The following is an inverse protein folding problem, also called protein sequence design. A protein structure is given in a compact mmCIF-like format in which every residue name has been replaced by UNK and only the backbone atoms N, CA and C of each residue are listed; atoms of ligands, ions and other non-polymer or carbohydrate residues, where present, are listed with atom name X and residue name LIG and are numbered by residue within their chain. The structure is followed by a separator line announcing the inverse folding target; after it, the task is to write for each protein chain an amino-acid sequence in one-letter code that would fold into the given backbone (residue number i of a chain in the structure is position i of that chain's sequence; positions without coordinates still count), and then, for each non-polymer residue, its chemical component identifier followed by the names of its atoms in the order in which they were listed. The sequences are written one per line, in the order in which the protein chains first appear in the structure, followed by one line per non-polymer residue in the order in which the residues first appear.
data_IF_954883096866
#
_entry.id   IF_954883096866
#
_cell.length_a   1.000
_cell.length_b   1.000
_cell.length_c   1.000
_cell.angle_alpha   90.00
_cell.angle_beta   90.00
_cell.angle_gamma   90.00
#
_symmetry.space_group_name_H-M   'P 1'
#
loop_
_entity.id
_entity.type
_entity.pdbx_description
1 polymer ?
#
# COMPACT_ATOMS: atom_id res chain seq x y z
N UNK A 1 -49.67 -45.71 20.58
CA UNK A 1 -49.81 -44.31 20.31
C UNK A 1 -48.13 -44.26 19.56
N UNK A 2 -47.99 -44.33 18.33
CA UNK A 2 -46.44 -43.86 17.54
C UNK A 2 -46.69 -42.86 17.80
N UNK A 3 -45.30 -42.15 18.62
CA UNK A 3 -45.12 -40.93 18.05
C UNK A 3 -43.83 -40.82 17.19
N UNK A 4 -43.91 -40.35 15.89
CA UNK A 4 -42.95 -40.38 14.88
C UNK A 4 -41.49 -39.22 14.94
N UNK A 5 -40.92 -39.09 15.35
CA UNK A 5 -39.51 -38.15 15.68
C UNK A 5 -39.38 -37.97 14.28
N UNK A 6 -39.59 -36.38 13.31
CA UNK A 6 -39.16 -36.16 12.37
C UNK A 6 -37.95 -35.21 12.81
N UNK A 7 -36.98 -35.66 12.17
CA UNK A 7 -35.62 -35.02 12.37
C UNK A 7 -35.25 -34.43 11.14
N UNK A 8 -35.16 -32.77 11.11
CA UNK A 8 -35.10 -31.86 10.23
C UNK A 8 -33.56 -31.58 10.07
N UNK A 9 -33.07 -32.22 9.44
CA UNK A 9 -31.15 -31.97 8.73
C UNK A 9 -31.42 -30.47 8.24
N UNK A 10 -30.87 -29.29 9.08
CA UNK A 10 -30.43 -28.29 8.84
C UNK A 10 -29.25 -28.33 8.33
N UNK A 11 -29.47 -28.28 6.88
CA UNK A 11 -28.32 -27.78 6.21
C UNK A 11 -27.62 -26.60 6.11
N UNK A 12 -26.58 -26.04 6.94
CA UNK A 12 -25.86 -24.64 7.03
C UNK A 12 -25.19 -24.88 5.95
N UNK A 13 -25.99 -23.98 4.60
CA UNK A 13 -24.76 -23.42 3.59
C UNK A 13 -23.93 -22.62 4.12
N UNK A 14 -22.88 -22.60 3.89
CA UNK A 14 -21.77 -21.83 4.46
C UNK A 14 -21.33 -20.58 3.00
N UNK A 15 -22.30 -19.44 3.72
CA UNK A 15 -22.16 -18.13 2.56
C UNK A 15 -20.47 -17.69 3.15
N UNK A 16 -19.46 -17.56 2.06
CA UNK A 16 -18.63 -17.30 2.31
C UNK A 16 -18.72 -15.22 2.17
N UNK A 17 -19.23 -14.87 3.37
CA UNK A 17 -19.55 -13.24 3.35
C UNK A 17 -17.50 -12.79 2.41
N UNK A 18 -17.76 -12.12 1.50
CA UNK A 18 -16.47 -11.68 0.79
C UNK A 18 -16.36 -10.57 1.71
N UNK A 19 -15.33 -10.37 2.60
CA UNK A 19 -15.23 -9.78 3.12
C UNK A 19 -13.79 -8.91 2.64
N UNK A 20 -13.47 -7.93 2.70
CA UNK A 20 -12.71 -6.65 2.00
C UNK A 20 -11.01 -7.02 2.58
N UNK A 21 -10.50 -8.10 1.62
CA UNK A 21 -9.06 -8.37 1.95
C UNK A 21 -7.78 -7.10 1.82
N UNK A 22 -7.20 -7.13 2.53
CA UNK A 22 -6.21 -6.52 2.35
C UNK A 22 -4.43 -6.62 2.29
N UNK A 23 -3.37 -6.44 1.69
CA UNK A 23 -2.65 -6.60 1.10
C UNK A 23 -1.79 -7.36 2.44
N UNK A 24 -1.65 -6.54 3.47
CA UNK A 24 -1.02 -6.42 4.52
C UNK A 24 -1.07 -7.88 5.84
N UNK A 25 -2.76 -7.77 5.16
CA UNK A 25 -2.54 -9.39 6.17
C UNK A 25 -2.17 -10.44 5.71
N UNK A 26 -1.74 -10.81 4.69
CA UNK A 26 -1.31 -12.02 3.81
C UNK A 26 0.17 -11.93 3.99
N UNK A 27 0.65 -13.15 4.13
CA UNK A 27 2.05 -14.22 3.98
C UNK A 27 2.63 -13.81 2.67
N UNK A 28 3.53 -12.94 2.26
CA UNK A 28 4.00 -12.57 0.81
C UNK A 28 5.01 -13.18 0.69
N UNK A 29 5.51 -13.94 -0.26
CA UNK A 29 7.25 -14.41 -0.92
C UNK A 29 8.07 -13.16 -0.83
N UNK A 30 9.37 -13.79 -0.45
CA UNK A 30 10.04 -12.40 -0.42
C UNK A 30 11.31 -12.64 0.44
N UNK A 31 11.97 -11.27 0.30
CA UNK A 31 13.51 -11.06 1.25
C UNK A 31 13.25 -9.94 2.11
N UNK A 32 13.72 -9.88 3.03
CA UNK A 32 14.36 -8.82 4.49
C UNK A 32 15.82 -8.67 4.46
N UNK A 33 16.41 -7.37 4.27
CA UNK A 33 17.34 -6.88 4.86
C UNK A 33 17.56 -6.08 6.14
N UNK A 34 18.62 -6.15 6.65
CA UNK A 34 18.16 -5.95 8.07
C UNK A 34 19.50 -5.08 8.40
N UNK A 35 19.46 -4.21 9.01
CA UNK A 35 20.47 -2.94 9.78
C UNK A 35 22.10 -3.35 9.95
N UNK A 36 21.87 -4.78 10.15
CA UNK A 36 22.93 -4.70 10.24
C UNK A 36 24.09 -5.64 9.10
N UNK A 37 22.80 -6.28 7.86
CA UNK A 37 23.38 -6.49 6.57
C UNK A 37 22.89 -7.62 6.55
N UNK A 38 22.59 -8.18 7.45
CA UNK A 38 21.73 -9.79 7.47
C UNK A 38 20.38 -9.65 6.36
N UNK A 39 20.68 -10.77 5.47
CA UNK A 39 19.17 -11.09 4.49
C UNK A 39 18.80 -12.31 5.28
N UNK A 40 17.63 -12.47 5.63
CA UNK A 40 16.17 -13.15 5.50
C UNK A 40 15.45 -13.65 4.10
N UNK A 41 15.26 -14.10 3.98
CA UNK A 41 14.53 -15.00 2.91
C UNK A 41 13.50 -16.13 3.02
N UNK A 42 12.36 -15.72 3.05
CA UNK A 42 10.78 -16.37 3.77
C UNK A 42 9.66 -15.84 3.09
N UNK A 43 8.65 -16.57 4.03
CA UNK A 43 7.37 -15.72 3.99
C UNK A 43 7.58 -14.61 4.77
N UNK A 44 6.67 -13.18 4.18
CA UNK A 44 6.74 -11.41 4.88
C UNK A 44 5.56 -11.43 5.31
N UNK A 45 5.18 -11.15 6.21
CA UNK A 45 4.16 -10.21 6.85
C UNK A 45 4.20 -8.70 6.86
N UNK A 46 3.66 -7.84 6.45
CA UNK A 46 4.12 -6.49 6.96
C UNK A 46 3.05 -5.54 7.58
N UNK A 47 3.28 -4.48 8.93
CA UNK A 47 2.38 -3.79 8.60
C UNK A 47 2.97 -2.44 9.00
N UNK A 48 2.76 -1.14 7.59
CA UNK A 48 2.76 -0.22 7.56
C UNK A 48 2.47 1.28 8.26
N UNK A 49 1.04 0.55 9.51
CA UNK A 49 0.62 1.29 10.37
C UNK A 49 1.28 1.51 11.36
N UNK A 50 1.54 0.01 11.84
CA UNK A 50 2.74 -0.10 13.42
C UNK A 50 4.28 -0.11 13.05
N UNK A 51 4.38 -0.09 11.62
CA UNK A 51 6.39 0.13 11.20
C UNK A 51 6.80 -1.41 11.66
N UNK A 52 5.74 -2.69 11.69
CA UNK A 52 6.23 -4.09 12.10
C UNK A 52 6.43 -4.88 10.88
N UNK A 53 7.55 -5.77 10.47
CA UNK A 53 7.68 -6.56 10.18
C UNK A 53 7.82 -8.15 10.12
N UNK A 54 7.33 -9.10 9.97
CA UNK A 54 7.37 -10.58 10.37
C UNK A 54 7.59 -11.22 9.26
N UNK A 55 8.98 -11.92 9.75
CA UNK A 55 9.82 -13.46 8.48
C UNK A 55 9.38 -13.86 9.03
N UNK A 56 8.99 -15.47 8.70
CA UNK A 56 8.50 -16.65 8.51
C UNK A 56 9.79 -17.20 7.56
N UNK A 57 10.64 -18.51 8.72
CA UNK A 57 12.21 -18.61 7.55
C UNK A 57 11.95 -20.43 8.02
N UNK A 58 11.45 -21.51 7.62
CA UNK A 58 11.26 -22.43 8.03
C UNK A 58 9.95 -22.28 9.14
N UNK A 59 10.33 -22.92 10.14
CA UNK A 59 9.12 -23.35 11.23
C UNK A 59 9.62 -22.08 12.06
N UNK A 60 10.75 -20.76 12.03
CA UNK A 60 10.94 -20.03 12.69
C UNK A 60 10.43 -18.67 12.65
N UNK A 61 9.67 -17.85 13.15
CA UNK A 61 8.65 -16.56 13.33
C UNK A 61 9.77 -15.52 14.02
N UNK A 62 10.17 -14.66 13.10
CA UNK A 62 10.56 -12.92 13.54
C UNK A 62 9.79 -12.34 13.78
N UNK A 63 9.87 -10.79 14.31
CA UNK A 63 9.34 -10.30 14.08
C UNK A 63 10.05 -8.89 14.70
N UNK A 64 10.27 -7.90 13.26
CA UNK A 64 11.40 -6.68 13.37
C UNK A 64 10.73 -5.82 13.57
N UNK A 65 10.95 -4.17 13.87
CA UNK A 65 10.61 -3.00 13.65
C UNK A 65 11.31 -2.53 12.57
N UNK A 66 10.65 -1.24 12.22
CA UNK A 66 11.84 -0.73 11.43
C UNK A 66 12.86 -0.25 11.70
N UNK A 67 13.07 0.25 12.63
CA UNK A 67 15.33 0.39 13.37
C UNK A 67 15.93 -0.56 13.29
N UNK A 68 15.03 -2.26 13.01
CA UNK A 68 15.98 -3.18 12.58
C UNK A 68 15.88 -3.72 10.86
N UNK A 69 14.97 -2.56 10.19
CA UNK A 69 15.55 -2.76 8.83
C UNK A 69 16.20 -2.17 8.16
N UNK A 70 16.27 -2.15 6.70
CA UNK A 70 17.28 -1.60 5.89
C UNK A 70 16.08 -1.21 4.67
N UNK A 71 15.79 -3.05 4.54
CA UNK A 71 14.69 -2.71 2.97
C UNK A 71 14.07 -3.85 3.15
N UNK A 72 13.08 -4.38 2.63
CA UNK A 72 12.32 -5.57 2.03
C UNK A 72 11.76 -5.06 0.67
N UNK A 73 11.88 -6.48 0.00
CA UNK A 73 10.84 -7.21 -1.20
C UNK A 73 10.13 -7.97 -1.24
N UNK A 74 8.73 -7.91 -1.39
CA UNK A 74 7.87 -8.62 -1.51
C UNK A 74 7.20 -9.28 -3.09
N UNK A 75 6.54 -10.30 -3.20
CA UNK A 75 5.95 -10.61 -4.50
C UNK A 75 4.31 -10.57 -3.67
N UNK A 76 4.13 -9.37 -3.98
CA UNK A 76 2.23 -9.24 -3.99
C UNK A 76 1.58 -9.77 -4.23
N UNK A 77 0.79 -11.21 -3.84
CA UNK A 77 -0.12 -12.01 -5.01
C UNK A 77 -1.37 -11.66 -5.35
N UNK A 78 -1.81 -10.37 -4.14
CA UNK A 78 -2.77 -9.34 -4.81
C UNK A 78 -2.52 -9.08 -5.96
N UNK A 79 -1.94 -8.19 -6.03
CA UNK A 79 -1.29 -7.30 -7.12
C UNK A 79 -0.76 -7.95 -8.22
N UNK A 80 -0.05 -8.90 -8.03
CA UNK A 80 0.51 -9.74 -8.47
C UNK A 80 1.75 -9.31 -9.16
N UNK A 81 2.36 -8.47 -8.45
CA UNK A 81 4.08 -7.69 -8.60
C UNK A 81 4.62 -7.85 -7.72
N UNK A 82 6.13 -7.53 -7.98
CA UNK A 82 7.37 -7.26 -6.84
C UNK A 82 6.92 -5.36 -6.30
N UNK A 83 6.62 -5.37 -4.75
CA UNK A 83 6.80 -4.28 -4.03
C UNK A 83 8.13 -4.18 -3.33
N UNK A 84 8.86 -3.35 -3.37
CA UNK A 84 10.01 -2.47 -2.68
C UNK A 84 9.82 -1.84 -1.77
N UNK A 85 10.16 -2.06 -0.36
CA UNK A 85 10.05 -1.34 0.74
C UNK A 85 11.31 -0.52 1.48
N UNK A 86 11.35 0.34 2.05
CA UNK A 86 12.80 0.72 2.86
C UNK A 86 12.09 1.02 4.06
N UNK A 87 12.89 1.13 4.94
CA UNK A 87 13.07 2.03 6.42
C UNK A 87 13.96 3.33 6.38
N UNK A 88 12.78 4.45 6.22
CA UNK A 88 13.40 5.56 6.20
C UNK A 88 13.08 6.87 7.35
N UNK A 89 13.84 7.65 7.90
CA UNK A 89 13.77 8.52 8.57
C UNK A 89 12.21 9.74 8.61
N UNK A 90 12.01 9.61 9.17
CA UNK A 90 10.43 10.19 9.34
C UNK A 90 10.09 10.55 10.18
N UNK A 91 8.93 11.97 10.17
CA UNK A 91 8.91 12.69 11.35
C UNK A 91 7.35 12.70 11.47
N UNK A 92 6.84 11.53 12.19
CA UNK A 92 5.01 11.51 12.28
C UNK A 92 5.03 12.35 13.53
N UNK A 93 5.91 13.23 14.12
CA UNK A 93 5.41 14.76 15.50
C UNK A 93 6.54 14.95 16.06
N UNK A 94 7.04 16.20 15.83
CA UNK A 94 7.99 16.80 16.86
C UNK A 94 9.11 17.13 15.90
N UNK A 95 10.20 17.23 16.26
CA UNK A 95 11.61 17.04 15.77
C UNK A 95 12.58 16.00 15.13
N UNK A 96 12.18 14.92 16.29
CA UNK A 96 12.84 14.06 16.17
C UNK A 96 12.56 13.00 14.77
N UNK A 97 12.98 12.33 14.12
CA UNK A 97 12.80 11.65 13.28
C UNK A 97 13.51 10.29 13.31
N UNK A 98 12.08 9.06 13.12
CA UNK A 98 12.41 7.87 13.44
C UNK A 98 12.15 7.12 12.13
N UNK A 99 12.96 5.71 12.40
CA UNK A 99 12.46 4.79 11.23
C UNK A 99 11.33 4.51 10.88
N UNK A 100 10.88 4.45 9.44
CA UNK A 100 9.36 4.21 9.01
C UNK A 100 9.39 3.60 8.16
N UNK A 101 8.25 2.83 7.54
CA UNK A 101 8.45 1.63 6.29
C UNK A 101 7.80 2.73 5.17
N UNK A 102 8.26 2.65 4.38
CA UNK A 102 7.50 3.34 2.92
C UNK A 102 7.92 2.21 1.85
N UNK A 103 6.54 2.47 0.90
CA UNK A 103 6.99 1.56 -0.37
C UNK A 103 7.42 2.59 -1.46
N UNK A 104 8.82 2.56 -2.06
CA UNK A 104 9.19 3.11 -3.28
C UNK A 104 8.03 2.58 -4.33
N UNK A 105 7.56 4.03 -4.79
CA UNK A 105 6.73 3.50 -6.13
C UNK A 105 7.41 3.76 -7.25
N UNK A 106 8.77 4.91 -7.39
CA UNK A 106 9.13 5.28 -8.29
C UNK A 106 10.16 6.08 -7.87
N UNK A 107 11.41 5.93 -8.99
CA UNK A 107 12.82 6.76 -8.62
C UNK A 107 13.12 7.93 -9.70
N UNK A 108 13.71 9.10 -9.38
CA UNK A 108 13.78 9.90 -10.54
C UNK A 108 13.72 11.36 -10.20
N UNK A 109 13.36 12.11 -11.42
CA UNK A 109 13.06 13.69 -10.53
C UNK A 109 12.13 14.04 -9.58
N UNK A 110 10.96 13.07 -9.68
CA UNK A 110 10.42 13.06 -8.36
C UNK A 110 10.24 11.45 -8.02
N UNK A 111 11.19 11.44 -6.79
CA UNK A 111 10.83 10.21 -5.74
C UNK A 111 9.54 10.14 -5.46
N UNK A 112 8.71 8.74 -5.59
CA UNK A 112 7.28 9.16 -5.05
C UNK A 112 7.78 7.45 -4.13
N UNK A 113 6.94 7.84 -2.74
CA UNK A 113 6.95 7.23 -1.89
C UNK A 113 5.33 6.78 -1.39
N UNK A 114 5.19 5.75 -0.67
CA UNK A 114 3.90 5.45 -0.50
C UNK A 114 3.43 4.61 0.72
N UNK A 115 2.91 4.55 1.68
CA UNK A 115 2.36 4.25 2.84
C UNK A 115 0.75 3.11 2.67
N UNK A 116 0.43 2.65 3.23
CA UNK A 116 -0.81 1.73 3.42
C UNK A 116 -1.29 2.83 4.47
N UNK A 117 -2.53 2.65 4.63
CA UNK A 117 -3.18 3.19 5.80
C UNK A 117 -4.35 2.46 5.50
N UNK A 118 -5.71 2.31 6.86
CA UNK A 118 -6.81 1.78 6.48
C UNK A 118 -7.99 3.08 7.18
N UNK A 119 -8.77 3.38 6.57
CA UNK A 119 -9.46 4.21 7.39
C UNK A 119 -10.96 4.14 6.56
N UNK A 120 -11.94 4.80 7.96
CA UNK A 120 -13.64 4.23 7.97
C UNK A 120 -13.92 5.59 6.73
N UNK A 121 -14.63 5.23 5.51
CA UNK A 121 -15.10 5.58 4.27
C UNK A 121 -16.60 5.53 3.97
N UNK A 122 -17.23 6.25 4.23
CA UNK A 122 -18.77 6.76 4.23
C UNK A 122 -19.40 6.87 2.73
N UNK A 123 -19.93 5.98 2.25
CA UNK A 123 -20.51 5.84 1.00
C UNK A 123 -22.06 6.17 0.99
N UNK A 124 -22.44 7.15 0.48
CA UNK A 124 -23.74 7.30 0.24
C UNK A 124 -24.40 6.25 -1.21
N UNK A 125 -25.40 5.94 -0.70
CA UNK A 125 -26.27 4.32 -1.13
C UNK A 125 -27.02 5.63 -2.54
N UNK A 126 -27.15 5.53 -3.74
CA UNK A 126 -27.63 5.88 -4.77
C UNK A 126 -29.21 5.38 -4.89
N UNK A 127 -29.74 3.92 -3.56
CA UNK A 127 -30.55 3.68 -3.93
C UNK A 127 -31.34 4.47 -2.47
N UNK A 128 -32.51 5.29 -2.95
CA UNK A 128 -32.99 5.83 -2.12
C UNK A 128 -33.80 5.52 -0.33
N UNK A 129 -33.75 3.81 -0.62
CA UNK A 129 -34.44 3.18 0.37
C UNK A 129 -33.35 2.65 1.68
N UNK A 130 -32.34 2.62 1.11
CA UNK A 130 -30.74 2.67 1.80
C UNK A 130 -29.69 3.64 1.88
N UNK A 131 -29.56 3.85 3.22
CA UNK A 131 -29.09 4.99 3.89
C UNK A 131 -27.86 4.85 3.40
N UNK A 132 -26.43 6.12 4.53
CA UNK A 132 -25.35 5.67 4.02
C UNK A 132 -24.78 4.78 4.37
N UNK A 133 -23.70 4.00 3.89
CA UNK A 133 -23.25 3.02 4.50
C UNK A 133 -21.47 3.28 5.00
N UNK A 134 -20.84 2.83 5.73
CA UNK A 134 -19.25 3.08 6.28
C UNK A 134 -19.03 1.61 6.44
N UNK A 135 -17.35 1.81 5.43
CA UNK A 135 -17.28 0.80 5.59
C UNK A 135 -15.06 0.91 5.85
N UNK A 136 -14.74 -0.06 6.62
CA UNK A 136 -13.42 -0.20 6.33
C UNK A 136 -12.71 -0.28 4.84
N UNK A 137 -11.51 1.01 5.05
CA UNK A 137 -11.11 1.09 2.80
C UNK A 137 -9.70 1.56 3.17
N UNK A 138 -8.94 0.60 2.67
CA UNK A 138 -7.37 0.80 2.58
C UNK A 138 -7.02 1.80 1.64
N UNK A 139 -6.16 2.83 2.12
CA UNK A 139 -6.34 4.30 1.04
C UNK A 139 -4.12 4.38 1.10
N UNK A 140 -3.84 5.00 0.20
CA UNK A 140 -2.58 5.62 0.03
C UNK A 140 -2.35 6.55 0.25
N UNK A 141 -1.11 6.74 1.03
CA UNK A 141 -0.83 7.99 1.75
C UNK A 141 0.24 8.35 0.75
N UNK A 142 0.39 9.15 -0.36
CA UNK A 142 2.08 9.76 -0.83
C UNK A 142 2.77 10.49 -0.08
N UNK A 143 4.23 10.51 -0.28
CA UNK A 143 4.49 10.95 -0.34
C UNK A 143 6.35 11.67 -0.71
N UNK A 144 6.84 12.45 -1.01
CA UNK A 144 7.97 13.03 -1.91
C UNK A 144 8.88 12.89 -1.26
N UNK A 145 9.66 11.94 -1.45
CA UNK A 145 11.57 11.90 -1.12
C UNK A 145 12.25 13.22 -2.08
N UNK A 146 13.05 14.35 -1.64
CA UNK A 146 13.43 15.13 -1.84
C UNK A 146 15.18 14.88 -2.49
N UNK A 147 15.76 15.50 -2.97
CA UNK A 147 17.18 15.67 -3.22
C UNK A 147 18.11 15.86 -2.03
N UNK A 148 17.07 16.42 -0.80
CA UNK A 148 18.02 16.95 0.72
C UNK A 148 17.81 15.76 1.43
N UNK A 149 16.79 14.81 1.22
CA UNK A 149 17.26 13.37 2.01
C UNK A 149 15.44 13.72 2.59
N UNK A 150 14.94 15.19 2.44
CA UNK A 150 13.81 15.40 3.19
C UNK A 150 12.62 14.27 2.58
N UNK A 151 11.51 14.16 3.55
CA UNK A 151 10.15 13.32 2.69
C UNK A 151 9.44 14.35 3.14
N UNK A 152 8.42 14.43 2.56
CA UNK A 152 7.49 15.16 2.83
C UNK A 152 6.25 14.97 2.15
N UNK A 153 5.29 14.54 2.98
CA UNK A 153 3.71 14.11 3.08
C UNK A 153 3.38 15.00 2.08
N UNK A 154 2.77 14.35 0.66
CA UNK A 154 2.08 14.70 -0.49
C UNK A 154 0.15 14.29 -0.36
N UNK A 155 -0.70 15.76 -0.67
CA UNK A 155 -2.33 15.24 -0.38
C UNK A 155 -2.73 13.84 -1.17
N UNK A 156 -1.73 13.87 -2.76
CA UNK A 156 -2.58 12.83 -3.69
C UNK A 156 -3.62 13.70 -4.58
N UNK A 157 -3.63 14.73 -4.10
CA UNK A 157 -4.89 15.46 -5.43
C UNK A 157 -4.22 15.25 -6.11
N UNK A 158 -5.27 15.13 -7.71
CA UNK A 158 -4.42 15.60 -9.05
C UNK A 158 -4.20 16.79 -9.41
N UNK A 159 -4.92 17.83 -8.71
CA UNK A 159 -4.28 19.03 -8.94
C UNK A 159 -3.22 19.18 -8.87
N UNK A 160 -2.79 19.05 -7.64
CA UNK A 160 -1.30 19.02 -6.68
C UNK A 160 -0.41 18.40 -7.55
N UNK A 161 0.07 17.23 -8.04
CA UNK A 161 0.55 16.31 -8.74
C UNK A 161 0.81 17.50 -10.19
N UNK A 162 -0.17 17.96 -11.04
CA UNK A 162 -0.13 18.46 -11.91
C UNK A 162 0.50 20.03 -11.85
N UNK A 163 0.72 20.76 -10.72
CA UNK A 163 1.38 21.76 -10.04
C UNK A 163 2.62 21.44 -10.41
N UNK A 164 2.90 20.22 -9.39
CA UNK A 164 4.42 20.05 -9.18
C UNK A 164 5.17 19.38 -10.50
N UNK A 165 4.33 19.10 -10.92
CA UNK A 165 4.74 18.81 -12.95
C UNK A 165 4.80 20.14 -13.92
N UNK A 166 4.26 21.30 -13.27
CA UNK A 166 4.30 22.63 -13.61
C UNK A 166 4.44 22.75 -15.60
N UNK A 167 5.48 22.82 -15.78
CA UNK A 167 5.70 23.21 -17.69
C UNK A 167 5.51 21.63 -18.07
N UNK A 168 5.74 20.22 -17.56
CA UNK A 168 5.13 19.19 -18.38
C UNK A 168 4.15 18.73 -18.40
N UNK A 169 3.16 19.25 -17.28
CA UNK A 169 2.15 19.05 -16.83
C UNK A 169 1.05 18.54 -18.15
N UNK A 170 1.38 19.00 -19.25
CA UNK A 170 0.15 18.66 -20.50
C UNK A 170 0.70 17.90 -20.70
N UNK A 171 1.71 17.32 -21.32
CA UNK A 171 2.54 16.21 -22.00
C UNK A 171 2.09 15.10 -21.01
N UNK A 172 2.07 14.81 -19.35
CA UNK A 172 1.81 14.04 -18.94
C UNK A 172 0.65 14.05 -18.43
N UNK A 173 -0.34 14.73 -19.14
CA UNK A 173 -1.91 14.53 -18.91
C UNK A 173 -2.21 13.90 -20.55
N UNK A 174 -1.92 14.26 -21.44
CA UNK A 174 -1.80 13.21 -22.71
C UNK A 174 -1.70 11.94 -22.64
N UNK A 175 -0.52 11.90 -22.26
CA UNK A 175 0.02 10.10 -21.66
C UNK A 175 -1.21 9.63 -21.10
N UNK A 176 -1.22 9.71 -19.81
CA UNK A 176 -2.78 9.18 -18.83
C UNK A 176 -3.91 9.22 -19.58
N UNK A 177 -4.25 10.07 -20.27
CA UNK A 177 -5.32 10.21 -21.42
C UNK A 177 -4.91 9.11 -22.23
N UNK A 178 -3.71 9.18 -22.97
CA UNK A 178 -4.00 8.19 -24.08
C UNK A 178 -3.98 6.64 -23.27
N UNK A 179 -2.99 6.30 -22.14
CA UNK A 179 -3.24 5.33 -21.49
C UNK A 179 -3.99 4.47 -20.58
N UNK A 180 -5.33 5.86 -20.70
CA UNK A 180 -6.57 5.63 -19.44
C UNK A 180 -6.35 5.21 -18.46
N UNK A 181 -4.69 6.29 -17.99
CA UNK A 181 -4.20 5.91 -16.26
C UNK A 181 -5.42 6.96 -15.65
N UNK A 182 -5.41 6.25 -14.60
CA UNK A 182 -5.95 7.32 -13.15
C UNK A 182 -4.58 8.17 -12.17
N UNK A 183 -5.25 9.11 -12.06
CA UNK A 183 -4.23 9.49 -11.11
C UNK A 183 -4.51 9.34 -9.38
N UNK A 184 -5.97 8.54 -9.21
CA UNK A 184 -6.22 7.90 -7.74
C UNK A 184 -6.16 6.60 -7.77
N UNK A 185 -5.52 6.12 -8.71
CA UNK A 185 -5.00 4.39 -8.42
C UNK A 185 -3.81 4.69 -8.62
N UNK A 186 -3.48 4.01 -7.30
CA UNK A 186 -1.91 3.72 -7.02
C UNK A 186 -0.98 3.05 -8.32
N UNK A 187 -1.34 2.41 -8.40
CA UNK A 187 -0.51 1.58 -9.88
C UNK A 187 -0.21 2.29 -10.96
N UNK A 188 -1.46 2.89 -11.44
CA UNK A 188 -1.57 4.18 -12.41
C UNK A 188 -0.35 5.19 -12.62
N UNK A 189 -0.77 5.49 -11.12
CA UNK A 189 0.08 6.66 -10.95
C UNK A 189 1.10 6.93 -10.82
N UNK A 190 1.77 5.51 -10.04
CA UNK A 190 3.09 5.07 -10.35
C UNK A 190 3.48 5.38 -11.84
N UNK A 191 2.75 4.87 -13.37
CA UNK A 191 3.11 4.68 -14.18
C UNK A 191 3.49 5.83 -14.79
N UNK A 192 2.24 6.94 -14.22
CA UNK A 192 2.36 8.58 -14.93
C UNK A 192 3.37 9.32 -14.12
N UNK A 193 4.10 9.23 -12.89
CA UNK A 193 5.25 9.49 -12.23
C UNK A 193 6.53 9.19 -12.99
N UNK A 194 6.52 7.65 -13.41
CA UNK A 194 7.40 7.10 -13.90
C UNK A 194 7.38 7.66 -15.89
N UNK A 195 6.56 8.07 -16.27
CA UNK A 195 6.49 8.63 -17.61
C UNK A 195 7.01 10.20 -17.23
N UNK A 196 6.48 10.85 -16.40
CA UNK A 196 7.34 12.07 -16.08
C UNK A 196 8.59 12.07 -15.55
N UNK A 197 8.96 11.31 -14.63
CA UNK A 197 10.67 10.89 -15.09
C UNK A 197 11.34 10.67 -15.89
N UNK A 198 10.75 10.20 -16.81
CA UNK A 198 11.51 9.54 -17.91
C UNK A 198 11.56 11.12 -19.00
N UNK A 199 11.49 12.10 -18.66
CA UNK A 199 11.13 13.68 -19.27
C UNK A 199 12.79 13.94 -19.08
N UNK A 200 13.08 13.94 -17.65
CA UNK A 200 14.44 14.28 -17.57
C UNK A 200 15.71 13.63 -17.78
N UNK A 201 16.69 13.64 -17.99
CA UNK A 201 17.93 13.11 -18.14
C UNK A 201 18.15 12.29 -16.77
N UNK A 202 18.71 11.45 -16.69
CA UNK A 202 19.14 10.17 -15.74
C UNK A 202 20.30 10.78 -14.67
#
# INVERSE_FOLDING_TARGET
MRILLFISFFCTAHFNSWAQEFPFEYWHEGKVVLENGDTLRGNIKYDMQTDLVQVQVGERLETYTARKLLFLEIYDKTARRYRRMYSLPYNTSGEYKAPVIFELLEEGKITLLCREAVEYRTYSSSFYYYGSYTRLTLIYKYFLLKEDGNIVQFSGKRSDWLDLMNKRKDEVQKYAKANRLDFDDKYDLSRIIAYYNSLFPR
#
